data_IF_604527386351
#
_entry.id   IF_604527386351
#
_cell.length_a   1.000
_cell.length_b   1.000
_cell.length_c   1.000
_cell.angle_alpha   90.00
_cell.angle_beta   90.00
_cell.angle_gamma   90.00
#
_symmetry.space_group_name_H-M   'P 1'
#
loop_
_entity.id
_entity.type
_entity.pdbx_description
1 polymer ?
#
# COMPACT_ATOMS: atom_id res chain seq x y z
N UNK A 1 1.36 -10.96 21.32
CA UNK A 1 0.25 -11.06 21.77
C UNK A 1 -0.77 -11.05 22.87
N UNK A 2 -1.46 -10.70 23.43
CA UNK A 2 -1.94 -10.50 24.67
C UNK A 2 -3.36 -10.98 24.43
N UNK A 3 -3.93 -12.22 25.30
CA UNK A 3 -5.69 -12.41 24.96
C UNK A 3 -6.38 -11.87 26.12
N UNK A 4 -6.68 -10.49 25.52
CA UNK A 4 -7.47 -9.54 26.76
C UNK A 4 -9.28 -9.72 26.48
N UNK A 5 -9.99 -9.51 27.53
CA UNK A 5 -11.16 -9.45 26.77
C UNK A 5 -11.82 -8.24 26.14
N UNK A 6 -12.64 -7.98 25.19
CA UNK A 6 -13.05 -7.65 24.62
C UNK A 6 -13.34 -5.96 24.70
N UNK A 7 -12.65 -5.26 24.50
CA UNK A 7 -12.69 -3.76 25.06
C UNK A 7 -13.44 -3.00 25.27
N UNK A 8 -14.19 -3.21 24.13
CA UNK A 8 -15.56 -2.43 23.51
C UNK A 8 -16.82 -3.24 24.59
N UNK A 9 -16.55 -4.11 24.96
CA UNK A 9 -18.19 -4.49 25.95
C UNK A 9 -17.56 -3.68 27.46
N UNK A 10 -16.26 -3.29 27.51
CA UNK A 10 -16.11 -2.63 29.54
C UNK A 10 -15.90 -1.24 28.69
N UNK A 11 -15.88 -0.90 27.42
CA UNK A 11 -15.97 0.51 27.23
C UNK A 11 -17.47 1.12 27.36
N UNK A 12 -18.70 0.18 26.89
CA UNK A 12 -20.08 0.20 26.83
C UNK A 12 -20.39 0.28 28.18
N UNK A 13 -20.01 -0.74 29.20
CA UNK A 13 -20.44 -0.82 30.91
C UNK A 13 -20.07 0.47 31.28
N UNK A 14 -18.91 1.14 31.11
CA UNK A 14 -18.30 1.98 32.01
C UNK A 14 -19.00 3.80 31.38
N UNK A 15 -19.32 3.35 30.09
CA UNK A 15 -20.05 4.22 28.90
C UNK A 15 -18.71 5.23 28.96
N UNK A 16 -17.90 5.37 28.04
CA UNK A 16 -17.01 5.72 27.67
C UNK A 16 -16.99 5.14 26.32
N UNK A 17 -17.45 6.35 25.43
CA UNK A 17 -17.96 6.36 24.08
C UNK A 17 -16.52 6.82 23.03
N UNK A 18 -15.16 7.26 23.84
CA UNK A 18 -14.22 7.67 23.24
C UNK A 18 -13.50 6.55 23.01
N UNK A 19 -13.11 6.08 23.84
CA UNK A 19 -12.47 4.07 24.32
C UNK A 19 -13.41 3.41 23.21
N UNK A 20 -15.12 3.49 23.08
CA UNK A 20 -15.48 2.66 21.97
C UNK A 20 -15.35 3.14 20.48
N UNK A 21 -15.42 4.41 20.24
CA UNK A 21 -14.88 4.89 18.74
C UNK A 21 -13.85 4.40 18.35
N UNK A 22 -12.61 4.63 19.31
CA UNK A 22 -11.36 4.20 18.59
C UNK A 22 -11.22 2.51 18.41
N UNK A 23 -11.86 1.68 19.46
CA UNK A 23 -11.51 0.37 18.81
C UNK A 23 -12.96 0.11 17.97
N UNK A 24 -13.63 0.70 17.76
CA UNK A 24 -14.05 0.70 16.65
C UNK A 24 -13.37 0.56 15.52
N UNK A 25 -12.63 1.70 15.26
CA UNK A 25 -11.99 2.34 13.95
C UNK A 25 -10.62 1.31 14.23
N UNK A 26 -9.96 1.13 15.24
CA UNK A 26 -8.74 -0.13 15.15
C UNK A 26 -9.43 -1.61 14.53
N UNK A 27 -10.49 -1.93 14.59
CA UNK A 27 -11.33 -2.66 14.05
C UNK A 27 -11.21 -2.81 12.38
N UNK A 28 -12.17 -1.58 12.01
CA UNK A 28 -12.28 -1.35 10.95
C UNK A 28 -10.84 -1.38 10.20
N UNK A 29 -9.65 -0.65 10.67
CA UNK A 29 -8.67 -0.46 10.23
C UNK A 29 -8.13 -1.60 10.08
N UNK A 30 -8.29 -2.64 10.78
CA UNK A 30 -7.44 -3.83 10.94
C UNK A 30 -8.06 -5.16 10.05
N UNK A 31 -9.51 -4.85 10.12
CA UNK A 31 -10.55 -5.58 8.94
C UNK A 31 -10.00 -5.09 7.11
N UNK A 32 -10.19 -3.90 7.07
CA UNK A 32 -9.40 -3.53 5.71
C UNK A 32 -8.16 -3.84 5.12
N UNK A 33 -6.75 -3.66 6.67
CA UNK A 33 -5.65 -3.99 5.94
C UNK A 33 -5.50 -6.06 5.74
N UNK A 34 -6.12 -6.20 6.65
CA UNK A 34 -6.55 -7.65 6.57
C UNK A 34 -7.21 -8.64 4.98
N UNK A 35 -8.51 -7.65 4.96
CA UNK A 35 -8.83 -7.34 3.05
C UNK A 35 -7.61 -7.36 2.20
N UNK A 36 -7.22 -6.24 2.38
CA UNK A 36 -6.23 -6.14 1.12
C UNK A 36 -5.04 -7.19 1.07
N UNK A 37 -4.45 -8.00 2.53
CA UNK A 37 -3.54 -8.99 2.63
C UNK A 37 -3.96 -10.09 1.87
N UNK A 38 -5.41 -10.74 2.15
CA UNK A 38 -6.32 -11.42 1.58
C UNK A 38 -6.74 -11.52 0.00
N UNK A 39 -6.93 -10.30 -1.11
CA UNK A 39 -7.02 -10.13 -2.34
C UNK A 39 -5.92 -10.61 -3.10
N UNK A 40 -6.45 -10.66 -4.45
CA UNK A 40 -5.59 -11.40 -5.29
C UNK A 40 -5.52 -9.97 -6.22
N UNK A 41 -4.70 -9.28 -6.03
CA UNK A 41 -4.70 -7.85 -7.52
C UNK A 41 -4.22 -8.23 -8.59
N UNK A 42 -3.39 -10.02 -9.24
CA UNK A 42 -3.25 -9.94 -10.02
C UNK A 42 -4.49 -9.52 -11.31
N UNK A 43 -5.39 -9.64 -11.30
CA UNK A 43 -6.33 -9.80 -12.04
C UNK A 43 -6.51 -8.11 -11.60
N UNK A 44 -6.68 -7.47 -11.21
CA UNK A 44 -6.92 -5.72 -11.16
C UNK A 44 -5.58 -5.43 -11.82
N UNK A 45 -5.05 -5.61 -11.57
CA UNK A 45 -3.31 -4.79 -12.41
C UNK A 45 -3.14 -5.28 -14.00
N UNK A 46 -3.74 -6.18 -14.14
CA UNK A 46 -3.22 -6.99 -15.75
C UNK A 46 -4.83 -5.66 -15.95
N UNK A 47 -5.91 -5.61 -15.82
CA UNK A 47 -6.86 -5.16 -16.37
C UNK A 47 -6.49 -3.08 -16.44
N UNK A 48 -5.67 -3.25 -15.93
CA UNK A 48 -5.62 -1.50 -15.40
C UNK A 48 -4.45 -1.28 -16.18
N UNK A 49 -3.41 -2.51 -16.11
CA UNK A 49 -2.26 -2.01 -17.38
C UNK A 49 -2.57 -1.93 -18.78
N UNK A 50 -3.56 -2.48 -18.99
CA UNK A 50 -4.77 -2.63 -20.42
C UNK A 50 -4.73 -1.65 -20.85
N UNK A 51 -5.76 -0.96 -19.84
CA UNK A 51 -6.37 0.35 -20.26
C UNK A 51 -5.28 1.60 -20.17
N UNK A 52 -4.63 1.43 -19.43
CA UNK A 52 -3.04 2.67 -19.80
C UNK A 52 -2.91 2.16 -20.84
N UNK A 53 -2.04 0.96 -21.53
CA UNK A 53 -1.23 0.64 -22.19
C UNK A 53 -2.33 1.19 -23.66
N UNK A 54 -3.55 0.59 -23.81
CA UNK A 54 -4.46 1.14 -24.42
C UNK A 54 -4.79 2.96 -25.05
N UNK A 55 -4.55 3.35 -23.92
CA UNK A 55 -4.73 4.82 -23.63
C UNK A 55 -3.33 5.63 -24.24
N UNK A 56 -2.69 5.46 -24.30
CA UNK A 56 -1.22 5.59 -24.52
C UNK A 56 -1.02 5.16 -26.08
N UNK A 57 -1.64 4.07 -26.87
CA UNK A 57 -1.40 3.96 -28.47
C UNK A 57 -1.88 4.39 -28.73
N UNK A 58 -3.73 5.24 -27.91
CA UNK A 58 -3.90 5.78 -28.82
C UNK A 58 -3.68 6.96 -29.29
N UNK A 59 -2.68 8.05 -28.16
CA UNK A 59 -2.51 9.03 -28.60
C UNK A 59 -1.21 9.07 -29.37
N UNK A 60 -0.40 7.45 -30.23
CA UNK A 60 0.67 7.32 -31.14
C UNK A 60 1.68 6.85 -30.33
N UNK A 61 1.94 5.96 -31.02
CA UNK A 61 3.72 4.96 -30.76
C UNK A 61 4.70 5.80 -29.88
N UNK A 62 4.77 6.84 -30.33
CA UNK A 62 6.06 7.85 -29.74
C UNK A 62 6.13 8.01 -28.64
N UNK A 63 4.29 8.12 -27.89
CA UNK A 63 3.98 8.38 -26.61
C UNK A 63 4.14 7.34 -25.62
N UNK A 64 4.17 5.98 -26.14
CA UNK A 64 4.25 4.73 -25.42
C UNK A 64 6.19 5.03 -25.24
N UNK A 65 6.54 5.00 -26.48
CA UNK A 65 8.35 4.39 -26.35
C UNK A 65 8.78 5.78 -25.55
N UNK A 66 7.94 6.90 -25.60
CA UNK A 66 8.58 8.29 -24.53
C UNK A 66 8.16 7.88 -22.83
N UNK A 67 7.28 6.93 -22.72
CA UNK A 67 6.74 6.75 -21.44
C UNK A 67 7.96 5.28 -21.04
N UNK A 68 8.00 4.30 -21.70
CA UNK A 68 8.70 3.38 -21.31
C UNK A 68 10.33 3.58 -21.00
N UNK A 69 11.21 4.81 -21.57
CA UNK A 69 12.10 5.54 -21.39
C UNK A 69 12.17 6.27 -20.06
N UNK A 70 10.98 6.91 -19.89
CA UNK A 70 10.97 7.31 -18.66
C UNK A 70 10.79 6.65 -17.44
N UNK A 71 10.32 5.61 -17.21
CA UNK A 71 10.22 4.27 -16.57
C UNK A 71 11.76 3.54 -16.40
N UNK A 72 12.31 3.45 -17.62
CA UNK A 72 13.86 3.19 -17.37
C UNK A 72 14.76 4.18 -16.49
N UNK A 73 14.69 5.59 -16.74
CA UNK A 73 15.50 6.81 -16.10
C UNK A 73 15.36 6.13 -14.43
N UNK A 74 13.93 6.49 -14.09
CA UNK A 74 13.41 6.18 -12.92
C UNK A 74 13.86 4.95 -12.08
N UNK A 75 14.00 4.17 -12.46
CA UNK A 75 15.11 2.49 -12.62
C UNK A 75 16.45 3.31 -11.91
N UNK A 76 16.80 3.79 -13.28
CA UNK A 76 18.52 3.93 -12.64
C UNK A 76 18.64 4.80 -11.43
N UNK A 77 17.83 5.85 -11.64
CA UNK A 77 17.72 6.62 -10.48
C UNK A 77 17.74 5.85 -9.73
N UNK A 78 16.83 5.53 -8.88
CA UNK A 78 16.52 4.20 -7.44
C UNK A 78 17.48 3.38 -7.63
N UNK A 79 18.59 2.69 -8.60
CA UNK A 79 19.88 2.24 -8.22
C UNK A 79 20.69 2.84 -7.76
N UNK A 80 21.27 3.96 -8.27
CA UNK A 80 21.95 4.94 -7.66
C UNK A 80 21.98 5.20 -5.69
N UNK A 81 20.10 5.86 -5.34
CA UNK A 81 19.94 6.08 -4.58
C UNK A 81 20.08 4.94 -3.33
N UNK A 82 19.87 3.35 -3.72
CA UNK A 82 20.33 2.29 -3.07
C UNK A 82 21.43 2.18 -2.66
N UNK A 83 22.54 2.84 -3.48
CA UNK A 83 24.12 1.98 -3.36
C UNK A 83 24.39 3.11 -2.35
N UNK A 84 23.79 4.11 -1.97
CA UNK A 84 24.03 5.43 -1.17
C UNK A 84 23.97 4.93 0.43
N UNK A 85 22.58 3.97 0.21
CA UNK A 85 22.20 3.78 1.34
C UNK A 85 22.55 2.72 2.16
N UNK A 86 23.48 1.72 1.79
CA UNK A 86 24.74 0.51 2.70
C UNK A 86 25.73 0.96 3.27
N UNK A 87 25.90 2.04 3.91
CA UNK A 87 26.91 2.32 4.48
C UNK A 87 26.44 2.86 5.73
N UNK A 88 25.31 2.60 6.52
CA UNK A 88 25.04 3.06 7.70
C UNK A 88 24.25 1.70 8.61
N UNK A 89 24.93 0.96 8.91
CA UNK A 89 24.64 0.30 10.11
C UNK A 89 25.38 -1.46 10.86
N UNK A 90 26.74 -0.80 11.09
CA UNK A 90 26.91 -1.69 11.80
C UNK A 90 28.16 -1.11 12.73
N UNK A 91 27.23 -0.45 13.93
CA UNK A 91 27.80 -0.02 15.43
C UNK A 91 26.99 -0.40 16.13
N UNK A 92 26.44 -1.45 16.79
CA UNK A 92 26.34 -1.45 18.38
C UNK A 92 26.76 -2.85 18.51
#
# INVERSE_FOLDING_TARGET
MACCRDLRIRAREIGDEEELEEQEDKRARWLWENSLRRHNFVGFVGELLKAVVAGKLDKGDKEYEAWVEEAKEVEEVSKFDNHDNHEYHFVR
#
